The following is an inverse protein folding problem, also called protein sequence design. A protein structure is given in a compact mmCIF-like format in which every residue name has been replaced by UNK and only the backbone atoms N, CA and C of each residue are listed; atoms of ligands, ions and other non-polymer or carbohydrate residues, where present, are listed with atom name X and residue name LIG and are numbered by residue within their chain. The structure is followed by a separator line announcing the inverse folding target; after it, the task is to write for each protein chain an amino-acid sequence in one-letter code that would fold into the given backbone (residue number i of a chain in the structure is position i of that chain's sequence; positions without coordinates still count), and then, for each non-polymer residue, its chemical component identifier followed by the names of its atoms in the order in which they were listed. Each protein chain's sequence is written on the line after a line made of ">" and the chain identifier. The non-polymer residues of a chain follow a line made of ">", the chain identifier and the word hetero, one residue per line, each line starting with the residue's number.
data_IF_781096473351
#
_entry.id   IF_781096473351
#
_cell.length_a   1.000
_cell.length_b   1.000
_cell.length_c   1.000
_cell.angle_alpha   90.00
_cell.angle_beta   90.00
_cell.angle_gamma   90.00
#
_symmetry.space_group_name_H-M   'P 1'
#
loop_
_entity.id
_entity.type
_entity.pdbx_description
1 polymer ?
#
# COMPACT_ATOMS: atom_id res chain seq x y z
N UNK A 1 -23.86 2.14 15.30
CA UNK A 1 -24.17 3.47 14.35
C UNK A 1 -22.75 3.45 14.04
N UNK A 2 -23.20 4.26 12.60
CA UNK A 2 -22.61 4.20 11.92
C UNK A 2 -21.05 5.98 12.36
N UNK A 3 -20.08 5.84 13.36
CA UNK A 3 -19.88 6.28 13.46
C UNK A 3 -18.49 7.18 12.37
N UNK A 4 -18.66 8.97 12.01
CA UNK A 4 -17.78 9.03 11.12
C UNK A 4 -16.67 9.06 12.09
N UNK A 5 -15.51 8.99 12.00
CA UNK A 5 -13.91 9.49 12.54
C UNK A 5 -13.80 10.73 12.29
N UNK A 6 -13.04 11.93 13.04
CA UNK A 6 -12.32 12.77 13.44
C UNK A 6 -11.48 12.94 12.27
N UNK A 7 -10.71 12.05 11.73
CA UNK A 7 -9.98 12.31 10.60
C UNK A 7 -10.74 11.72 9.47
N UNK A 8 -11.53 12.10 8.98
CA UNK A 8 -12.20 12.16 7.61
C UNK A 8 -13.22 13.42 7.13
N UNK A 9 -12.62 14.32 7.94
CA UNK A 9 -12.59 16.35 7.22
C UNK A 9 -11.72 16.45 6.05
N UNK A 10 -12.19 17.29 5.07
CA UNK A 10 -11.47 17.71 4.05
C UNK A 10 -10.07 18.58 4.57
N UNK A 11 -9.84 19.14 5.64
CA UNK A 11 -8.91 19.57 6.07
C UNK A 11 -7.77 18.71 6.38
N UNK A 12 -8.32 17.54 7.36
CA UNK A 12 -7.84 16.31 8.21
C UNK A 12 -6.75 15.32 6.64
N UNK A 13 -7.77 15.16 5.51
CA UNK A 13 -7.14 14.20 4.25
C UNK A 13 -5.98 15.35 3.80
N UNK A 14 -6.55 16.62 3.53
CA UNK A 14 -5.45 17.66 2.71
C UNK A 14 -4.06 17.11 3.72
N UNK A 15 -3.96 17.30 5.21
CA UNK A 15 -3.00 17.47 5.88
C UNK A 15 -2.22 15.74 6.01
N UNK A 16 -3.24 14.80 5.72
CA UNK A 16 -2.72 13.40 5.56
C UNK A 16 -2.00 13.23 4.41
N UNK A 17 -2.37 13.38 3.64
CA UNK A 17 -1.86 13.69 2.14
C UNK A 17 -0.73 14.43 1.87
N UNK A 18 -0.69 15.38 2.09
CA UNK A 18 1.06 16.05 2.76
C UNK A 18 1.76 15.72 3.12
N UNK A 19 1.61 15.34 4.52
CA UNK A 19 2.73 14.36 5.69
C UNK A 19 3.00 12.77 4.84
N UNK A 20 2.07 12.24 3.62
CA UNK A 20 2.27 11.26 2.61
C UNK A 20 3.66 11.83 1.91
N UNK A 21 3.29 12.62 1.02
CA UNK A 21 4.42 13.14 0.07
C UNK A 21 5.48 13.56 0.42
N UNK A 22 5.42 14.32 1.65
CA UNK A 22 7.16 14.64 2.25
C UNK A 22 7.78 13.48 3.15
N UNK A 23 6.86 12.42 3.27
CA UNK A 23 7.78 11.88 4.32
C UNK A 23 7.82 10.46 3.91
N UNK A 24 6.44 9.71 3.24
CA UNK A 24 6.63 8.20 3.24
C UNK A 24 6.95 7.94 1.05
N UNK A 25 6.36 8.96 0.45
CA UNK A 25 6.52 8.47 -1.27
C UNK A 25 8.04 8.63 -1.08
N UNK A 26 8.96 9.60 -0.93
CA UNK A 26 10.36 9.55 -1.01
C UNK A 26 10.93 8.14 -0.65
N UNK A 27 9.75 7.18 0.19
CA UNK A 27 10.51 5.59 0.60
C UNK A 27 10.52 4.52 -0.89
N UNK A 28 9.68 4.99 -1.56
CA UNK A 28 8.99 4.43 -2.92
C UNK A 28 10.54 4.56 -3.73
N UNK A 29 10.82 5.30 -3.78
CA UNK A 29 12.59 5.71 -4.61
C UNK A 29 13.56 4.57 -3.99
N UNK A 30 13.56 4.55 -2.53
CA UNK A 30 14.62 4.14 -1.79
C UNK A 30 15.01 2.50 -2.07
N UNK A 31 13.00 2.09 -1.98
CA UNK A 31 12.84 0.54 -2.21
C UNK A 31 13.29 0.23 -3.89
N UNK A 32 12.74 0.80 -4.58
CA UNK A 32 13.06 0.94 -5.97
C UNK A 32 14.25 0.47 -6.05
N UNK A 33 15.80 1.56 -5.62
CA UNK A 33 17.10 1.66 -5.84
C UNK A 33 17.50 0.42 -5.36
N UNK A 34 16.70 -0.34 -4.54
CA UNK A 34 17.55 -1.84 -3.81
C UNK A 34 16.69 -2.27 -4.76
N UNK A 35 16.29 -2.81 -5.40
CA UNK A 35 15.14 -3.71 -5.93
C UNK A 35 14.49 -4.84 -5.81
N UNK A 36 13.84 -4.36 -4.36
CA UNK A 36 12.83 -5.18 -3.89
C UNK A 36 11.67 -4.37 -3.52
N UNK A 37 11.12 -3.16 -4.65
CA UNK A 37 9.92 -2.60 -4.39
C UNK A 37 9.03 -3.84 -5.41
N UNK A 38 7.90 -4.17 -4.98
CA UNK A 38 7.14 -4.67 -5.44
C UNK A 38 5.41 -3.78 -5.81
N UNK A 39 5.17 -3.71 -7.01
CA UNK A 39 3.75 -2.50 -6.95
C UNK A 39 2.77 -3.46 -7.57
N UNK A 40 1.85 -2.89 -6.63
CA UNK A 40 0.16 -3.40 -7.04
C UNK A 40 -0.61 -2.62 -7.11
N UNK A 41 -1.76 -2.68 -8.01
CA UNK A 41 -2.72 -1.91 -8.50
C UNK A 41 -3.83 -1.78 -7.75
N UNK A 42 -3.76 -1.05 -6.62
CA UNK A 42 -5.11 -0.83 -5.68
C UNK A 42 -6.57 -0.09 -6.16
N UNK A 43 -6.86 0.16 -7.56
CA UNK A 43 -8.24 0.75 -7.97
C UNK A 43 -8.62 -0.68 -8.39
N UNK A 44 -8.44 -1.65 -8.17
CA UNK A 44 -9.46 -3.02 -8.51
C UNK A 44 -10.48 -3.77 -7.20
N UNK A 45 -11.19 -4.44 -7.80
CA UNK A 45 -11.67 -5.47 -6.69
C UNK A 45 -10.46 -5.69 -5.46
N UNK A 46 -11.44 -5.60 -4.29
CA UNK A 46 -10.73 -6.74 -3.16
C UNK A 46 -10.16 -7.79 -3.51
N UNK A 47 -10.75 -8.64 -3.75
CA UNK A 47 -10.14 -10.16 -4.13
C UNK A 47 -9.04 -10.49 -5.42
N UNK A 48 -9.39 -9.23 -6.33
CA UNK A 48 -8.27 -9.04 -6.93
C UNK A 48 -6.96 -8.53 -6.52
N UNK A 49 -6.92 -7.62 -5.69
CA UNK A 49 -6.16 -6.84 -5.04
C UNK A 49 -5.49 -8.08 -4.41
N UNK A 50 -6.24 -8.40 -3.73
CA UNK A 50 -5.22 -9.64 -2.40
C UNK A 50 -4.81 -11.43 -3.56
N UNK A 51 -5.14 -11.53 -4.50
CA UNK A 51 -4.49 -12.18 -5.24
C UNK A 51 -3.31 -11.85 -6.07
N UNK A 52 -3.12 -10.44 -6.70
CA UNK A 52 -1.96 -10.10 -7.12
C UNK A 52 -1.05 -10.19 -5.88
N UNK A 53 -1.31 -9.60 -5.02
CA UNK A 53 -0.47 -9.37 -3.55
C UNK A 53 0.10 -10.91 -3.32
N UNK A 54 -0.80 -12.14 -3.57
CA UNK A 54 -0.07 -13.39 -3.58
C UNK A 54 0.83 -13.77 -4.38
N UNK A 55 -0.03 -13.47 -5.67
CA UNK A 55 0.83 -13.94 -7.23
C UNK A 55 2.42 -13.07 -6.66
N UNK A 56 2.36 -11.84 -6.56
CA UNK A 56 3.07 -11.19 -6.30
C UNK A 56 4.54 -11.55 -5.50
N UNK A 57 4.04 -11.95 -4.17
CA UNK A 57 4.87 -12.94 -2.90
C UNK A 57 5.46 -13.91 -3.57
N UNK A 58 4.82 -14.83 -4.17
CA UNK A 58 5.13 -16.34 -5.20
C UNK A 58 5.91 -16.07 -5.89
N UNK A 59 6.10 -14.87 -7.12
CA UNK A 59 7.26 -14.51 -7.97
C UNK A 59 8.40 -14.37 -7.18
N UNK A 60 8.06 -13.71 -6.21
CA UNK A 60 9.71 -13.20 -5.23
C UNK A 60 9.96 -14.32 -4.31
N UNK A 61 9.58 -15.42 -4.38
CA UNK A 61 10.15 -16.38 -3.39
C UNK A 61 9.52 -15.93 -2.21
N UNK A 62 8.93 -15.69 -1.62
CA UNK A 62 8.16 -14.42 -0.41
C UNK A 62 6.84 -14.88 0.17
N UNK A 63 6.86 -16.57 0.04
CA UNK A 63 5.65 -17.18 0.63
C UNK A 63 5.91 -18.38 1.93
N UNK A 64 5.14 -18.38 2.56
CA UNK A 64 5.24 -19.82 3.57
C UNK A 64 5.09 -21.05 2.97
N UNK A 65 6.06 -21.53 3.15
CA UNK A 65 5.96 -23.34 2.82
C UNK A 65 4.94 -23.59 4.03
N UNK A 66 3.32 -23.71 4.37
CA UNK A 66 2.73 -24.34 4.92
C UNK A 66 3.19 -25.85 4.83
N UNK A 67 3.86 -26.39 5.74
CA UNK A 67 4.04 -27.81 6.14
C UNK A 67 2.78 -28.41 6.50
#
# INVERSE_FOLDING_TARGET
>A
KLESREDTTPEAVETRLKVYHSLTEPLVGFYKDKGILIKINGEQGIAEVFEEILTKLKEYGLHNEEK
#
